data_IF_416305760865
#
_entry.id   IF_416305760865
#
_cell.length_a   1.000
_cell.length_b   1.000
_cell.length_c   1.000
_cell.angle_alpha   90.00
_cell.angle_beta   90.00
_cell.angle_gamma   90.00
#
_symmetry.space_group_name_H-M   'P 1'
#
loop_
_entity.id
_entity.type
_entity.pdbx_description
1 polymer ?
#
# COMPACT_ATOMS: atom_id res chain seq x y z
N UNK A 1 5.41 23.79 -8.35
CA UNK A 1 5.38 23.33 -9.22
C UNK A 1 5.12 21.68 -9.63
N UNK A 2 4.90 20.72 -8.44
CA UNK A 2 5.02 19.35 -8.56
C UNK A 2 3.13 19.16 -9.42
N UNK A 3 2.62 19.70 -8.70
CA UNK A 3 0.79 19.71 -8.81
C UNK A 3 0.47 20.04 -10.34
N UNK A 4 1.19 20.72 -10.98
CA UNK A 4 1.25 21.15 -12.48
C UNK A 4 1.46 20.12 -13.03
N UNK A 5 2.53 19.46 -12.82
CA UNK A 5 3.42 18.32 -13.90
C UNK A 5 2.42 16.82 -13.40
N UNK A 6 1.50 16.35 -12.31
CA UNK A 6 1.11 15.54 -11.92
C UNK A 6 -0.02 15.64 -12.86
N UNK A 7 -0.50 16.80 -13.31
CA UNK A 7 -2.12 17.03 -14.12
C UNK A 7 -1.79 16.70 -15.45
N UNK A 8 -0.93 17.09 -16.30
CA UNK A 8 -0.51 16.33 -17.31
C UNK A 8 0.24 15.39 -17.76
N UNK A 9 0.14 14.83 -16.61
CA UNK A 9 0.46 13.02 -16.83
C UNK A 9 -1.02 12.05 -17.29
N UNK A 10 -2.00 13.11 -16.25
CA UNK A 10 -3.67 12.58 -16.49
C UNK A 10 -4.17 13.07 -17.69
N UNK A 11 -3.79 14.23 -18.19
CA UNK A 11 -4.58 14.60 -19.52
C UNK A 11 -4.24 14.28 -20.92
N UNK A 12 -3.87 12.71 -20.50
CA UNK A 12 -3.96 12.08 -21.65
C UNK A 12 -5.16 12.68 -22.60
N UNK A 13 -5.39 13.21 -23.29
CA UNK A 13 -6.88 13.18 -24.08
C UNK A 13 -6.58 12.45 -25.40
N UNK A 14 -7.46 11.34 -24.68
CA UNK A 14 -7.48 9.86 -25.54
C UNK A 14 -8.75 9.68 -26.92
N UNK A 15 -9.64 11.24 -26.25
CA UNK A 15 -10.43 11.16 -27.57
C UNK A 15 -10.14 12.33 -28.31
N UNK A 16 -9.05 13.33 -28.35
CA UNK A 16 -8.38 13.55 -29.47
C UNK A 16 -7.32 12.89 -30.17
N UNK A 17 -6.65 11.72 -29.71
CA UNK A 17 -6.13 11.03 -31.18
C UNK A 17 -7.11 9.79 -31.33
N UNK A 18 -8.27 9.29 -31.07
CA UNK A 18 -9.23 8.48 -31.20
C UNK A 18 -9.95 8.98 -32.36
N UNK A 19 -10.62 10.53 -31.79
CA UNK A 19 -11.39 11.44 -32.72
C UNK A 19 -10.84 11.37 -34.51
N UNK A 20 -9.41 11.35 -34.47
CA UNK A 20 -8.74 11.01 -35.89
C UNK A 20 -8.89 9.59 -36.43
N UNK A 21 -9.55 8.60 -35.48
CA UNK A 21 -9.18 6.99 -35.68
C UNK A 21 -10.89 6.66 -36.19
N UNK A 22 -11.38 7.02 -37.19
CA UNK A 22 -12.60 6.60 -37.13
C UNK A 22 -12.42 5.20 -37.83
N UNK A 23 -11.99 4.27 -36.95
CA UNK A 23 -12.21 2.86 -37.75
C UNK A 23 -13.84 2.24 -37.92
N UNK A 24 -14.10 1.67 -38.76
CA UNK A 24 -15.04 1.50 -39.12
C UNK A 24 -15.54 0.26 -38.62
N UNK A 25 -16.23 0.33 -37.00
CA UNK A 25 -16.72 -1.21 -36.40
C UNK A 25 -16.36 -1.47 -35.05
N UNK A 26 -15.46 0.16 -35.13
CA UNK A 26 -14.61 0.13 -33.42
C UNK A 26 -15.60 1.12 -32.91
N UNK A 27 -16.28 0.89 -31.61
CA UNK A 27 -17.34 1.81 -30.70
C UNK A 27 -15.95 2.78 -29.68
N UNK A 28 -15.34 3.55 -29.84
CA UNK A 28 -14.44 4.07 -29.51
C UNK A 28 -15.07 5.14 -28.35
N UNK A 29 -16.25 5.19 -27.78
CA UNK A 29 -16.78 5.82 -26.49
C UNK A 29 -16.55 4.34 -25.56
N UNK A 30 -16.75 3.42 -26.06
CA UNK A 30 -16.75 2.03 -25.54
C UNK A 30 -14.99 1.96 -24.82
N UNK A 31 -14.46 2.26 -25.50
CA UNK A 31 -12.71 2.54 -25.90
C UNK A 31 -12.06 3.05 -24.64
N UNK A 32 -13.04 4.43 -24.59
CA UNK A 32 -12.62 6.09 -23.90
C UNK A 32 -13.07 5.81 -22.48
N UNK A 33 -14.09 5.00 -22.15
CA UNK A 33 -14.81 4.59 -20.98
C UNK A 33 -13.94 3.04 -20.28
N UNK A 34 -13.40 2.50 -20.78
CA UNK A 34 -12.44 1.17 -20.47
C UNK A 34 -11.02 2.08 -20.12
N UNK A 35 -10.83 3.18 -21.05
CA UNK A 35 -9.05 3.79 -20.59
C UNK A 35 -9.78 4.17 -19.24
N UNK A 36 -11.12 5.15 -19.00
CA UNK A 36 -10.98 5.72 -17.91
C UNK A 36 -11.04 4.78 -16.60
N UNK A 37 -11.74 3.92 -16.33
CA UNK A 37 -11.79 2.90 -15.48
C UNK A 37 -10.12 2.46 -14.85
N UNK A 38 -9.23 2.28 -16.13
CA UNK A 38 -7.98 1.90 -16.09
C UNK A 38 -6.89 3.13 -15.33
N UNK A 39 -7.69 4.06 -15.62
CA UNK A 39 -7.05 5.72 -14.49
C UNK A 39 -7.53 5.20 -13.17
N UNK A 40 -8.55 5.22 -13.10
CA UNK A 40 -9.41 4.78 -11.89
C UNK A 40 -8.88 3.73 -10.99
N UNK A 41 -8.29 2.48 -11.93
CA UNK A 41 -7.93 1.85 -11.18
C UNK A 41 -6.08 1.96 -10.43
N UNK A 42 -5.79 2.73 -11.18
CA UNK A 42 -4.15 3.10 -10.94
C UNK A 42 -3.94 3.95 -9.88
N UNK A 43 -4.67 4.74 -10.05
CA UNK A 43 -5.19 5.63 -8.62
C UNK A 43 -5.38 5.04 -7.62
N UNK A 44 -6.46 4.15 -7.44
CA UNK A 44 -6.81 3.45 -6.25
C UNK A 44 -5.89 2.68 -5.72
N UNK A 45 -5.21 2.08 -6.79
CA UNK A 45 -3.63 1.23 -6.44
C UNK A 45 -2.66 2.02 -5.47
N UNK A 46 -2.92 3.51 -5.89
CA UNK A 46 -1.95 4.31 -5.73
C UNK A 46 -2.29 4.76 -4.27
N UNK A 47 -3.79 5.18 -3.77
CA UNK A 47 -4.31 5.01 -3.02
C UNK A 47 -3.90 4.24 -1.89
N UNK A 48 -4.39 3.08 -2.07
CA UNK A 48 -4.12 1.45 -1.15
C UNK A 48 -2.46 1.65 -0.54
N UNK A 49 -1.58 2.01 -1.81
CA UNK A 49 -0.09 2.08 -1.49
C UNK A 49 0.07 2.90 -0.60
N UNK A 50 -0.43 4.31 -0.13
CA UNK A 50 0.07 5.66 0.52
C UNK A 50 -0.69 5.24 1.91
N UNK A 51 -2.01 4.87 1.79
CA UNK A 51 -2.60 4.29 2.77
C UNK A 51 -2.17 3.24 4.15
N UNK A 52 -1.19 2.27 2.99
CA UNK A 52 -0.06 0.98 3.34
C UNK A 52 1.03 2.04 4.19
N UNK A 53 1.86 2.94 3.85
CA UNK A 53 2.64 3.44 4.43
C UNK A 53 2.52 4.70 5.53
N UNK A 54 0.95 4.98 5.30
CA UNK A 54 0.72 5.57 6.78
C UNK A 54 0.58 4.99 7.61
N UNK A 55 0.18 3.48 8.04
CA UNK A 55 -0.62 2.89 8.79
C UNK A 55 1.01 2.56 9.19
N UNK A 56 2.06 1.92 8.23
CA UNK A 56 3.55 1.64 8.88
C UNK A 56 4.15 2.87 9.55
N UNK A 57 3.81 3.81 9.37
CA UNK A 57 4.38 5.54 9.99
C UNK A 57 3.48 5.44 11.29
N UNK A 58 2.17 5.66 11.85
CA UNK A 58 1.72 5.38 12.38
C UNK A 58 1.65 4.20 13.29
N UNK A 59 2.38 2.97 12.74
CA UNK A 59 2.54 2.00 14.02
C UNK A 59 3.76 2.69 14.48
N UNK A 60 4.86 2.67 13.36
CA UNK A 60 6.13 3.32 14.11
C UNK A 60 6.00 4.04 15.42
N UNK A 61 5.00 4.75 15.46
CA UNK A 61 4.98 6.07 16.34
C UNK A 61 4.44 5.39 17.98
N UNK A 62 3.53 4.44 17.57
CA UNK A 62 2.99 4.08 18.55
C UNK A 62 3.98 2.81 19.19
N UNK A 63 4.94 2.66 18.48
CA UNK A 63 6.20 1.59 18.64
C UNK A 63 7.17 2.17 19.63
N UNK A 64 7.39 3.82 19.07
CA UNK A 64 8.32 4.51 20.21
C UNK A 64 7.11 4.69 21.34
N UNK A 65 6.13 4.93 21.32
CA UNK A 65 5.89 5.63 22.80
C UNK A 65 5.69 4.39 23.76
N UNK A 66 5.42 3.38 23.18
CA UNK A 66 5.84 1.84 24.13
C UNK A 66 6.80 1.63 24.67
N UNK A 67 8.10 1.96 23.41
CA UNK A 67 9.51 1.48 24.08
C UNK A 67 9.34 2.69 24.95
N UNK A 68 9.43 3.94 25.01
CA UNK A 68 9.48 5.05 25.93
C UNK A 68 8.89 4.95 27.68
N UNK A 69 7.30 4.39 27.43
CA UNK A 69 6.91 3.46 28.89
C UNK A 69 7.79 2.75 29.15
N UNK A 70 8.44 1.36 28.36
CA UNK A 70 9.10 0.63 28.84
C UNK A 70 9.99 1.15 29.59
N UNK A 71 10.93 1.70 28.79
CA UNK A 71 11.93 2.66 29.42
C UNK A 71 12.06 3.81 30.57
N UNK A 72 10.91 4.12 31.01
CA UNK A 72 10.34 4.75 32.17
C UNK A 72 10.17 4.08 33.29
N UNK A 73 9.44 2.40 32.81
CA UNK A 73 9.50 1.24 34.06
C UNK A 73 10.70 0.91 34.00
N UNK A 74 11.10 0.51 33.63
CA UNK A 74 12.73 -0.19 33.57
C UNK A 74 13.53 0.74 34.55
N UNK A 75 13.68 1.70 34.50
CA UNK A 75 14.55 2.45 35.14
C UNK A 75 13.80 2.71 36.50
N UNK A 76 12.88 2.84 37.47
CA UNK A 76 12.47 2.43 38.15
C UNK A 76 12.61 1.41 39.08
N UNK A 77 12.03 0.08 37.85
CA UNK A 77 12.81 -1.04 38.67
C UNK A 77 14.32 -1.21 38.87
N UNK A 78 14.65 -0.79 38.50
CA UNK A 78 16.49 -0.46 38.70
C UNK A 78 16.75 -0.05 40.04
N UNK A 79 16.07 1.09 40.11
CA UNK A 79 15.87 1.88 41.21
C UNK A 79 15.72 1.13 42.81
N UNK A 80 15.32 0.52 42.66
CA UNK A 80 14.68 -0.69 43.76
C UNK A 80 15.80 -1.01 44.42
N UNK A 81 15.83 -1.43 45.84
CA UNK A 81 17.05 -1.56 46.55
C UNK A 81 17.27 -3.87 45.95
N UNK A 82 18.44 -4.18 45.76
CA UNK A 82 18.27 -5.77 45.65
C UNK A 82 19.47 -6.13 45.63
N UNK A 83 20.08 -7.84 45.50
CA UNK A 83 21.37 -7.85 45.72
C UNK A 83 21.92 -8.22 43.99
N UNK A 84 22.73 -7.93 44.30
CA UNK A 84 23.84 -8.16 42.29
C UNK A 84 22.90 -9.58 41.81
N UNK A 85 23.00 -10.21 42.24
CA UNK A 85 22.23 -11.85 41.75
C UNK A 85 20.68 -11.35 41.38
N UNK A 86 19.84 -10.95 41.92
CA UNK A 86 18.06 -10.42 41.58
C UNK A 86 18.46 -9.23 40.55
N UNK A 87 19.94 -8.59 40.56
CA UNK A 87 19.76 -7.24 39.51
C UNK A 87 20.00 -7.63 37.96
N UNK A 88 20.82 -8.98 38.22
CA UNK A 88 21.62 -9.56 37.08
C UNK A 88 20.24 -10.26 36.63
N UNK A 89 19.65 -11.28 37.64
CA UNK A 89 17.97 -11.91 36.42
C UNK A 89 17.50 -10.87 36.07
N UNK A 90 16.79 -9.61 37.06
CA UNK A 90 15.74 -8.90 36.17
C UNK A 90 16.48 -7.82 34.69
N UNK A 91 17.56 -8.11 34.76
CA UNK A 91 18.02 -7.63 33.16
C UNK A 91 17.92 -8.73 32.44
N UNK A 92 18.53 -9.88 32.58
CA UNK A 92 17.88 -11.18 31.72
C UNK A 92 16.94 -11.05 31.33
N UNK A 93 15.95 -11.13 31.89
CA UNK A 93 14.29 -10.92 32.00
C UNK A 93 13.91 -9.95 30.78
N UNK A 94 14.22 -8.76 31.37
CA UNK A 94 14.50 -7.70 30.71
C UNK A 94 14.78 -7.45 29.24
N UNK A 95 16.09 -8.20 28.82
CA UNK A 95 16.69 -8.37 27.49
C UNK A 95 16.03 -9.47 26.77
N UNK A 96 15.18 -10.40 27.37
CA UNK A 96 14.46 -11.54 26.91
C UNK A 96 13.33 -10.51 26.09
N UNK A 97 12.51 -10.00 27.19
CA UNK A 97 11.37 -9.52 26.78
C UNK A 97 11.05 -8.30 25.83
N UNK A 98 12.23 -7.40 26.09
CA UNK A 98 12.69 -6.67 24.99
C UNK A 98 12.81 -7.06 23.40
N UNK A 99 13.51 -8.51 23.19
CA UNK A 99 14.06 -8.99 22.12
C UNK A 99 12.48 -9.59 21.57
N UNK A 100 12.14 -10.48 22.65
CA UNK A 100 10.41 -10.73 22.21
C UNK A 100 9.86 -9.46 21.13
N UNK A 101 9.79 -8.64 21.71
CA UNK A 101 8.60 -7.59 22.00
C UNK A 101 9.33 -7.07 20.00
N UNK A 102 10.77 -6.31 20.48
CA UNK A 102 11.43 -6.60 18.87
C UNK A 102 10.57 -7.22 17.67
N UNK A 103 11.06 -8.63 17.93
CA UNK A 103 10.39 -9.25 16.80
C UNK A 103 9.33 -9.88 16.55
N UNK A 104 8.15 -9.16 17.75
CA UNK A 104 7.04 -9.27 17.50
C UNK A 104 6.57 -7.59 16.16
N UNK A 105 7.51 -6.94 16.94
CA UNK A 105 6.98 -5.14 16.03
C UNK A 105 7.32 -5.69 14.52
N UNK A 106 8.80 -6.29 13.91
CA UNK A 106 9.44 -6.86 12.66
C UNK A 106 8.01 -7.33 12.26
N UNK A 107 7.64 -8.23 12.65
CA UNK A 107 6.28 -9.17 12.37
C UNK A 107 5.47 -8.31 11.86
N UNK A 108 5.00 -7.64 12.20
CA UNK A 108 3.62 -7.23 12.26
C UNK A 108 3.93 -5.32 11.26
N UNK A 109 5.22 -5.10 11.43
CA UNK A 109 5.25 -4.35 10.77
C UNK A 109 5.84 -4.88 9.41
N UNK A 110 6.37 -6.08 8.46
CA UNK A 110 6.31 -6.74 7.70
C UNK A 110 5.10 -7.29 7.42
N UNK A 111 4.05 -7.72 7.79
CA UNK A 111 2.72 -8.06 7.62
C UNK A 111 1.76 -6.94 7.10
N UNK A 112 1.81 -5.75 7.31
CA UNK A 112 1.56 -4.69 7.32
C UNK A 112 2.09 -4.35 5.82
N UNK A 113 3.38 -4.60 5.30
CA UNK A 113 3.78 -3.99 4.12
C UNK A 113 3.19 -5.01 2.82
N UNK A 114 3.57 -6.06 3.50
CA UNK A 114 2.89 -6.95 2.54
C UNK A 114 1.57 -7.01 2.37
N UNK A 115 0.81 -6.93 3.29
CA UNK A 115 -0.86 -6.63 3.10
C UNK A 115 -1.02 -5.83 2.23
N UNK A 116 -0.74 -4.66 2.14
CA UNK A 116 -0.67 -3.31 1.70
C UNK A 116 -0.21 -3.45 0.05
N UNK A 117 0.79 -4.27 -0.16
CA UNK A 117 1.50 -4.44 -1.11
C UNK A 117 0.43 -5.83 -2.67
N UNK A 118 -0.46 -6.56 -1.69
CA UNK A 118 -0.86 -7.28 -2.04
C UNK A 118 -2.34 -7.17 -2.05
N UNK A 119 -2.94 -6.11 -1.81
CA UNK A 119 -3.97 -5.25 -1.99
C UNK A 119 -3.89 -4.45 -3.31
N UNK A 120 -3.19 -3.43 -3.26
CA UNK A 120 -2.79 -3.10 -4.44
C UNK A 120 -2.75 -3.75 -5.35
N UNK A 121 -1.62 -4.85 -5.59
CA UNK A 121 -1.28 -5.82 -6.66
C UNK A 121 -2.85 -6.85 -7.13
N UNK A 122 -3.69 -7.18 -6.05
CA UNK A 122 -5.12 -7.79 -6.72
C UNK A 122 -6.00 -6.80 -7.04
N UNK A 123 -6.16 -5.68 -7.10
CA UNK A 123 -7.12 -4.53 -7.33
C UNK A 123 -6.14 -4.49 -9.22
N UNK A 124 -4.94 -4.21 -9.18
CA UNK A 124 -4.22 -4.18 -11.01
C UNK A 124 -4.45 -5.62 -11.65
N UNK A 125 -4.30 -6.20 -10.60
CA UNK A 125 -4.84 -8.05 -11.74
C UNK A 125 -6.27 -8.20 -12.02
N UNK A 126 -7.14 -7.78 -10.89
CA UNK A 126 -8.21 -7.62 -10.99
C UNK A 126 -8.65 -6.73 -12.65
N UNK A 127 -8.07 -5.69 -12.31
CA UNK A 127 -8.21 -4.56 -14.03
C UNK A 127 -7.38 -5.02 -15.09
N UNK A 128 -6.59 -5.58 -14.83
CA UNK A 128 -6.16 -6.13 -16.16
C UNK A 128 -7.11 -7.02 -16.97
N UNK A 129 -7.09 -8.56 -15.67
CA UNK A 129 -7.92 -8.88 -16.49
C UNK A 129 -9.73 -8.69 -17.16
N UNK A 130 -10.18 -7.84 -16.54
CA UNK A 130 -11.35 -7.09 -17.02
C UNK A 130 -11.04 -6.57 -18.22
N UNK A 131 -9.30 -5.96 -18.38
CA UNK A 131 -9.38 -5.62 -19.52
C UNK A 131 -8.83 -6.37 -20.61
N UNK A 132 -8.55 -7.68 -20.56
CA UNK A 132 -8.78 -8.25 -21.69
C UNK A 132 -9.87 -9.14 -21.83
N UNK A 133 -11.39 -9.44 -20.96
CA UNK A 133 -12.40 -9.20 -21.44
C UNK A 133 -12.69 -8.41 -22.34
N UNK A 134 -12.53 -6.87 -21.87
CA UNK A 134 -13.18 -5.65 -22.85
C UNK A 134 -12.77 -5.53 -24.27
N UNK A 135 -11.04 -6.33 -24.28
CA UNK A 135 -10.46 -6.39 -25.44
C UNK A 135 -11.14 -7.48 -26.26
N UNK A 136 -11.38 -8.53 -25.48
CA UNK A 136 -12.28 -9.70 -26.52
C UNK A 136 -13.66 -8.98 -26.86
N UNK A 137 -14.42 -9.03 -26.35
CA UNK A 137 -15.76 -7.85 -26.94
C UNK A 137 -15.65 -6.47 -27.71
N UNK A 138 -14.65 -5.95 -27.69
CA UNK A 138 -14.39 -5.16 -29.10
C UNK A 138 -14.06 -5.97 -30.67
N UNK A 139 -13.04 -7.06 -30.57
CA UNK A 139 -12.90 -7.68 -31.75
C UNK A 139 -14.13 -8.56 -31.91
N UNK A 140 -14.75 -8.74 -30.73
CA UNK A 140 -15.61 -9.87 -31.34
C UNK A 140 -16.71 -9.63 -31.71
N UNK A 141 -16.89 -7.75 -31.60
CA UNK A 141 -18.51 -7.13 -31.94
C UNK A 141 -17.71 -6.38 -33.56
N UNK A 142 -16.19 -6.21 -33.39
CA UNK A 142 -15.78 -5.86 -34.52
C UNK A 142 -16.07 -6.48 -35.33
N UNK A 143 -15.67 -7.70 -35.40
CA UNK A 143 -16.19 -8.69 -36.23
C UNK A 143 -17.52 -9.52 -36.84
N UNK A 144 -18.56 -8.73 -35.79
CA UNK A 144 -19.44 -9.20 -36.42
C UNK A 144 -20.64 -8.47 -37.41
N UNK A 145 -20.19 -7.32 -38.11
CA UNK A 145 -20.52 -6.94 -39.41
C UNK A 145 -19.87 -7.41 -40.43
#
# INVERSE_FOLDING_TARGET
MAAKQTEQFFDFDVAKYLGDFKVPGVDVETIVANQRKNIEALTQANKLAFEGLQNVVKRQVEILRQTMDEVAQVSKDFAEPGSPQDKAAKQAEFAKDAFERALANARELAEMIAKANSEAFDLLNKRFTQSLDEAREVFTKAGKK
#
